data_IF_894666368445
#
_entry.id   IF_894666368445
#
_cell.length_a   1.000
_cell.length_b   1.000
_cell.length_c   1.000
_cell.angle_alpha   90.00
_cell.angle_beta   90.00
_cell.angle_gamma   90.00
#
_symmetry.space_group_name_H-M   'P 1'
#
loop_
_entity.id
_entity.type
_entity.pdbx_description
1 polymer ?
#
# COMPACT_ATOMS: atom_id res chain seq x y z
N UNK A 1 3.18 -4.17 7.72
CA UNK A 1 1.85 -4.26 8.54
C UNK A 1 1.60 -4.19 9.80
N UNK A 2 2.55 -4.82 10.52
CA UNK A 2 2.30 -4.58 11.87
C UNK A 2 2.31 -3.19 12.11
N UNK A 3 3.37 -2.72 12.03
CA UNK A 3 4.00 -1.48 12.35
C UNK A 3 3.11 -0.30 11.53
N UNK A 4 2.22 -0.26 10.74
CA UNK A 4 1.11 0.33 10.47
C UNK A 4 -0.23 0.34 11.81
N UNK A 5 -0.20 -0.44 11.88
CA UNK A 5 -1.51 -1.11 12.75
C UNK A 5 -1.03 -0.60 14.76
N UNK A 6 0.04 -0.25 15.20
CA UNK A 6 0.61 0.25 16.02
C UNK A 6 1.07 1.87 15.89
N UNK A 7 1.70 2.24 14.92
CA UNK A 7 2.58 3.56 14.85
C UNK A 7 1.41 4.35 14.43
N UNK A 8 0.47 4.09 13.38
CA UNK A 8 -0.66 5.39 13.02
C UNK A 8 -1.49 5.35 14.27
N UNK A 9 -2.36 4.54 14.76
CA UNK A 9 -2.94 5.70 15.89
C UNK A 9 -2.15 6.26 17.09
N UNK A 10 -0.89 5.62 17.13
CA UNK A 10 -0.46 6.33 18.25
C UNK A 10 0.22 7.82 17.76
N UNK A 11 0.69 8.00 16.16
CA UNK A 11 1.14 8.86 15.96
C UNK A 11 -0.08 9.81 15.53
N UNK A 12 -0.98 9.17 15.41
CA UNK A 12 -2.07 9.98 14.85
C UNK A 12 -2.89 11.15 15.99
N UNK A 13 -2.76 10.18 17.40
CA UNK A 13 -3.10 11.01 18.20
C UNK A 13 -1.91 11.65 19.25
N UNK A 14 -0.88 11.54 18.72
CA UNK A 14 0.14 12.86 19.21
C UNK A 14 0.22 14.13 18.58
N UNK A 15 0.39 13.58 17.28
CA UNK A 15 0.01 14.95 16.22
C UNK A 15 -1.05 15.82 16.93
N UNK A 16 -2.49 15.20 17.43
CA UNK A 16 -3.30 15.90 17.63
C UNK A 16 -2.88 16.98 18.69
N UNK A 17 -1.95 16.14 19.56
CA UNK A 17 -1.50 17.16 20.95
C UNK A 17 -1.00 17.79 20.65
N UNK A 18 0.23 17.79 19.79
CA UNK A 18 1.29 18.57 19.53
C UNK A 18 1.19 20.21 19.11
N UNK A 19 2.01 21.10 19.57
CA UNK A 19 1.90 22.37 18.78
C UNK A 19 3.34 22.52 18.89
N UNK A 20 4.29 22.70 17.95
CA UNK A 20 5.68 23.47 18.11
C UNK A 20 5.54 24.55 17.25
N UNK A 21 7.00 24.92 17.38
CA UNK A 21 7.40 25.94 16.38
C UNK A 21 6.93 25.92 14.67
N UNK A 22 7.09 24.51 13.77
CA UNK A 22 6.38 23.94 12.84
C UNK A 22 5.20 23.67 12.81
N UNK A 23 4.22 24.04 13.75
CA UNK A 23 3.37 23.45 13.51
C UNK A 23 2.48 21.92 14.11
N UNK A 24 1.84 21.78 14.26
CA UNK A 24 0.99 20.68 14.43
C UNK A 24 1.23 19.44 13.84
N UNK A 25 1.40 19.43 12.64
CA UNK A 25 1.55 18.07 11.67
C UNK A 25 2.93 18.16 11.07
N UNK A 26 3.51 19.17 10.77
CA UNK A 26 4.50 19.34 9.98
C UNK A 26 6.00 18.58 10.91
N UNK A 27 6.14 18.45 12.49
CA UNK A 27 7.22 17.86 12.68
C UNK A 27 6.88 16.31 12.50
N UNK A 28 5.66 15.62 12.31
CA UNK A 28 5.66 14.50 12.26
C UNK A 28 6.27 14.05 10.97
N UNK A 29 5.43 14.67 9.69
CA UNK A 29 5.72 14.46 8.53
C UNK A 29 7.62 14.68 8.25
N UNK A 30 8.05 15.90 8.63
CA UNK A 30 9.78 15.75 8.57
C UNK A 30 10.42 14.53 9.10
N UNK A 31 10.32 13.99 10.41
CA UNK A 31 10.57 12.93 10.97
C UNK A 31 10.78 11.67 10.24
N UNK A 32 9.68 11.71 9.76
CA UNK A 32 9.37 10.39 9.28
C UNK A 32 10.11 10.45 7.60
N UNK A 33 9.50 11.80 6.76
CA UNK A 33 10.81 11.89 5.84
C UNK A 33 12.02 11.78 6.09
N UNK A 34 12.85 12.46 6.68
CA UNK A 34 14.32 12.02 7.33
C UNK A 34 14.62 10.96 7.47
N UNK A 35 13.62 9.85 8.28
CA UNK A 35 14.14 7.93 8.70
C UNK A 35 14.03 7.53 7.68
N UNK A 36 13.03 7.81 6.70
CA UNK A 36 12.53 7.04 5.79
C UNK A 36 13.49 7.13 4.43
N UNK A 37 13.82 8.49 3.96
CA UNK A 37 14.92 8.53 3.14
C UNK A 37 15.96 8.29 3.60
N UNK A 38 16.78 8.01 4.82
CA UNK A 38 18.00 7.76 4.97
C UNK A 38 17.88 6.00 4.86
N UNK A 39 16.44 5.41 5.66
CA UNK A 39 16.62 3.85 5.80
C UNK A 39 16.93 3.54 4.03
N UNK A 40 16.22 4.28 3.00
CA UNK A 40 15.91 3.76 1.72
C UNK A 40 17.42 4.13 0.92
N UNK A 41 17.92 4.83 1.82
CA UNK A 41 19.49 5.00 0.96
C UNK A 41 20.67 3.89 1.77
N UNK A 42 20.30 3.57 2.82
CA UNK A 42 21.61 2.69 3.43
C UNK A 42 20.68 1.52 3.36
N UNK A 43 19.35 0.47 3.04
CA UNK A 43 18.99 -0.47 3.02
C UNK A 43 19.10 -1.05 1.89
N UNK A 44 19.54 -0.52 0.26
CA UNK A 44 20.41 -1.20 -0.44
C UNK A 44 22.06 -1.41 -0.27
N UNK A 45 22.59 -0.50 0.51
CA UNK A 45 23.88 -0.82 0.58
C UNK A 45 24.13 -2.25 1.61
N UNK A 46 23.47 -2.43 2.60
CA UNK A 46 23.55 -3.49 3.82
C UNK A 46 23.90 -5.14 3.31
N UNK A 47 25.42 -4.53 4.26
CA UNK A 47 26.00 -5.70 4.01
C UNK A 47 25.65 -7.23 4.08
N UNK A 48 24.30 -6.95 4.98
CA UNK A 48 24.11 -8.60 5.85
C UNK A 48 22.41 -8.01 5.51
N UNK A 49 21.47 -9.41 5.62
CA UNK A 49 20.42 -9.43 5.26
C UNK A 49 19.38 -9.06 6.33
N UNK A 50 19.68 -8.66 7.64
CA UNK A 50 19.47 -8.36 8.97
C UNK A 50 19.66 -7.25 9.02
N UNK A 51 20.65 -6.53 8.24
CA UNK A 51 20.84 -5.35 8.27
C UNK A 51 19.82 -4.28 7.49
N UNK A 52 19.61 -4.90 6.21
CA UNK A 52 18.36 -4.46 5.29
C UNK A 52 17.14 -5.25 5.86
N UNK A 53 16.66 -5.67 6.29
CA UNK A 53 15.46 -6.04 7.25
C UNK A 53 15.25 -5.37 8.17
N UNK A 54 16.20 -4.76 8.80
CA UNK A 54 15.99 -3.60 10.03
C UNK A 54 16.26 -2.83 9.60
N UNK A 55 16.74 -1.53 8.24
CA UNK A 55 16.29 -0.61 7.96
C UNK A 55 14.84 -0.66 7.03
N UNK A 56 14.16 -1.80 6.58
CA UNK A 56 13.11 -1.83 6.02
C UNK A 56 11.86 -1.85 7.14
N UNK A 57 11.92 -2.54 8.46
CA UNK A 57 11.43 -1.90 9.67
C UNK A 57 11.25 -0.16 9.66
N UNK A 58 12.26 0.31 10.03
CA UNK A 58 12.71 1.88 10.20
C UNK A 58 11.87 2.47 9.38
N UNK A 59 12.16 1.78 7.92
CA UNK A 59 11.37 2.43 6.76
C UNK A 59 10.02 2.71 6.78
N UNK A 60 9.30 1.55 7.25
CA UNK A 60 7.94 1.35 7.35
C UNK A 60 7.42 2.03 8.74
N UNK A 61 8.07 1.93 9.48
CA UNK A 61 7.60 2.58 10.34
C UNK A 61 7.75 3.92 10.33
N UNK A 62 8.82 4.82 9.69
CA UNK A 62 8.93 6.18 9.07
C UNK A 62 8.08 6.95 8.26
N UNK A 63 7.81 6.00 7.03
CA UNK A 63 6.18 6.31 6.28
C UNK A 63 4.92 6.42 7.15
N UNK A 64 4.76 5.28 8.46
CA UNK A 64 3.75 5.81 8.86
C UNK A 64 3.34 6.93 10.15
N UNK A 65 4.19 7.23 10.33
CA UNK A 65 4.81 8.34 11.27
C UNK A 65 4.49 9.47 10.37
N UNK A 66 4.79 9.40 8.86
CA UNK A 66 4.39 10.56 8.08
C UNK A 66 3.30 10.54 7.87
N UNK A 67 2.40 9.46 7.17
CA UNK A 67 1.47 9.12 6.06
C UNK A 67 0.18 9.33 7.28
N UNK A 68 -0.15 9.59 8.46
CA UNK A 68 -1.58 10.12 9.04
C UNK A 68 -1.57 11.57 9.76
N UNK A 69 -0.33 11.73 10.03
CA UNK A 69 -0.43 13.42 9.84
C UNK A 69 -0.84 14.32 9.07
N UNK A 70 -0.13 13.19 7.28
CA UNK A 70 -0.01 14.26 6.00
C UNK A 70 -1.94 14.21 5.74
N UNK A 71 -2.56 13.13 5.83
CA UNK A 71 -3.88 12.88 5.45
C UNK A 71 -4.30 13.61 6.63
N UNK A 72 -4.50 14.28 7.51
CA UNK A 72 -5.17 14.82 8.75
C UNK A 72 -4.90 16.47 8.11
N UNK A 73 -3.80 16.71 7.47
CA UNK A 73 -2.71 18.08 7.31
C UNK A 73 -3.95 18.30 6.16
N UNK A 74 -4.38 17.52 5.56
CA UNK A 74 -5.50 18.22 4.37
C UNK A 74 -6.57 18.25 4.20
N UNK A 75 -7.10 17.75 5.79
CA UNK A 75 -8.35 17.71 6.05
C UNK A 75 -8.19 19.28 6.69
N UNK A 76 -6.83 19.69 7.76
CA UNK A 76 -7.23 20.69 8.42
C UNK A 76 -6.90 21.74 7.81
N UNK A 77 -5.98 21.38 6.25
CA UNK A 77 -6.12 23.04 5.95
C UNK A 77 -6.76 23.47 4.63
N UNK A 78 -7.66 22.65 4.26
CA UNK A 78 -9.17 22.93 2.92
C UNK A 78 -10.05 23.15 3.84
N UNK A 79 -11.14 24.15 3.51
CA UNK A 79 -12.39 24.31 3.11
C UNK A 79 -12.97 23.13 3.15
N UNK A 80 -14.65 22.60 3.89
CA UNK A 80 -14.81 21.28 3.46
C UNK A 80 -15.33 21.36 2.14
N UNK A 81 -15.72 22.09 1.35
CA UNK A 81 -15.81 22.58 -0.09
C UNK A 81 -14.89 21.66 -0.79
N UNK A 82 -13.51 21.90 -0.59
CA UNK A 82 -12.48 21.62 -1.37
C UNK A 82 -11.38 20.68 -0.92
N UNK A 83 -11.96 19.50 0.20
CA UNK A 83 -11.85 18.35 0.99
C UNK A 83 -11.59 17.70 0.00
N UNK A 84 -12.84 17.00 -0.83
CA UNK A 84 -13.14 15.85 -1.81
C UNK A 84 -11.85 16.07 -3.32
N UNK A 85 -11.71 16.96 -3.26
CA UNK A 85 -10.72 17.75 -4.34
C UNK A 85 -9.15 17.59 -3.96
N UNK A 86 -9.03 17.95 -3.01
CA UNK A 86 -7.54 17.72 -1.94
C UNK A 86 -7.84 15.84 -1.48
N UNK A 87 -8.06 15.63 -1.19
CA UNK A 87 -8.10 14.10 -1.14
C UNK A 87 -7.64 13.04 -2.81
N UNK A 88 -9.00 13.41 -3.54
CA UNK A 88 -8.62 13.36 -5.02
C UNK A 88 -7.62 13.29 -5.48
N UNK A 89 -6.79 14.40 -5.04
CA UNK A 89 -5.35 15.04 -5.63
C UNK A 89 -4.41 14.43 -4.95
N UNK A 90 -4.54 14.25 -3.85
CA UNK A 90 -3.53 12.63 -3.19
C UNK A 90 -3.62 11.66 -3.19
N UNK A 91 -4.59 11.26 -3.55
CA UNK A 91 -4.89 10.29 -4.41
C UNK A 91 -4.34 9.80 -5.80
N UNK A 92 -4.14 10.84 -6.84
CA UNK A 92 -3.76 10.94 -8.05
C UNK A 92 -2.24 11.07 -8.00
N UNK A 93 -1.54 11.62 -6.95
CA UNK A 93 -0.13 11.67 -7.01
C UNK A 93 0.56 10.42 -6.33
N UNK A 94 -0.30 9.33 -5.32
CA UNK A 94 -0.02 8.32 -4.94
C UNK A 94 0.22 7.72 -5.98
N UNK A 95 -0.55 7.01 -6.83
CA UNK A 95 -0.99 6.90 -7.81
C UNK A 95 0.35 7.05 -8.84
N UNK A 96 0.53 7.89 -9.09
CA UNK A 96 1.39 8.52 -10.35
C UNK A 96 2.56 8.14 -9.36
N UNK A 97 3.06 8.62 -8.11
CA UNK A 97 4.72 8.26 -8.00
C UNK A 97 4.31 6.50 -7.51
N UNK A 98 3.41 5.70 -7.36
CA UNK A 98 3.35 4.23 -7.17
C UNK A 98 4.15 3.68 -9.51
N UNK A 99 3.32 4.28 -10.08
CA UNK A 99 3.75 3.78 -11.50
C UNK A 99 5.12 4.35 -12.09
N UNK A 100 5.76 5.38 -11.12
CA UNK A 100 6.99 6.26 -11.81
C UNK A 100 8.44 4.94 -10.79
N UNK A 101 7.71 4.64 -9.51
CA UNK A 101 8.45 3.85 -8.48
C UNK A 101 8.88 2.70 -9.14
N UNK A 102 7.85 2.01 -9.59
CA UNK A 102 7.78 0.47 -10.16
C UNK A 102 8.29 0.04 -11.54
N UNK A 103 8.26 1.55 -12.40
CA UNK A 103 8.74 1.17 -13.43
C UNK A 103 10.39 1.75 -13.39
N UNK A 104 11.11 2.09 -12.20
CA UNK A 104 12.27 2.84 -12.41
C UNK A 104 13.55 1.73 -12.01
N UNK A 105 13.08 1.11 -11.95
CA UNK A 105 14.97 -0.20 -12.12
C UNK A 105 14.81 -0.45 -13.79
N UNK A 106 13.67 -0.52 -14.17
CA UNK A 106 13.22 -0.66 -15.90
C UNK A 106 14.08 0.14 -16.10
N UNK A 107 13.79 1.45 -16.47
CA UNK A 107 13.69 2.76 -16.85
C UNK A 107 15.38 3.23 -16.58
N UNK A 108 16.20 2.89 -15.42
CA UNK A 108 17.44 3.08 -15.12
C UNK A 108 18.04 1.98 -16.17
N UNK A 109 17.55 0.58 -15.86
CA UNK A 109 18.70 0.08 -17.18
C UNK A 109 18.87 0.26 -18.34
N UNK A 110 17.44 0.00 -18.90
CA UNK A 110 16.97 0.29 -20.30
C UNK A 110 17.26 1.35 -20.93
N UNK A 111 16.74 3.11 -20.12
CA UNK A 111 16.74 4.27 -20.63
C UNK A 111 18.44 4.87 -20.81
N UNK A 112 18.55 4.60 -19.01
CA UNK A 112 19.76 5.33 -18.94
C UNK A 112 21.12 4.29 -18.86
N UNK A 113 20.80 2.71 -19.50
CA UNK A 113 22.14 2.21 -19.42
C UNK A 113 22.70 1.72 -17.85
N UNK A 114 22.11 2.07 -17.08
CA UNK A 114 22.67 1.49 -15.43
C UNK A 114 22.51 0.34 -15.94
N UNK A 115 24.22 -0.55 -15.07
CA UNK A 115 23.90 -2.28 -15.05
C UNK A 115 22.77 -2.47 -14.49
N UNK A 116 22.48 -3.38 -14.45
CA UNK A 116 21.43 -4.78 -13.85
C UNK A 116 22.18 -5.74 -13.13
N UNK A 117 23.24 -6.10 -13.12
CA UNK A 117 23.72 -7.47 -12.85
C UNK A 117 24.81 -6.60 -11.92
N UNK A 118 25.56 -7.22 -10.27
CA UNK A 118 26.00 -6.91 -9.43
C UNK A 118 27.28 -7.92 -9.50
N UNK A 119 28.34 -6.94 -9.91
CA UNK A 119 29.90 -7.67 -10.58
C UNK A 119 30.16 -8.86 -8.87
N UNK A 120 29.38 -8.63 -7.69
CA UNK A 120 29.90 -9.36 -6.35
C UNK A 120 28.71 -9.86 -5.97
N UNK A 121 27.43 -10.06 -6.75
CA UNK A 121 26.31 -10.72 -6.49
C UNK A 121 25.17 -10.45 -5.35
N UNK A 122 26.06 -9.18 -4.69
CA UNK A 122 24.85 -8.15 -4.71
C UNK A 122 23.65 -7.46 -5.10
N UNK A 123 23.49 -5.87 -5.06
CA UNK A 123 22.40 -5.35 -5.26
C UNK A 123 22.40 -5.14 -6.56
N UNK A 124 22.23 -5.02 -8.04
CA UNK A 124 22.27 -4.37 -9.12
C UNK A 124 22.09 -2.72 -8.67
N UNK A 125 23.08 -2.11 -9.69
CA UNK A 125 23.58 -0.26 -9.76
C UNK A 125 22.24 0.15 -10.08
N UNK A 126 21.35 -0.34 -11.24
CA UNK A 126 19.93 -0.07 -11.66
C UNK A 126 19.00 0.11 -9.98
N UNK A 127 18.82 -0.79 -9.32
CA UNK A 127 18.09 -0.46 -7.84
C UNK A 127 18.71 0.44 -7.07
N UNK A 128 19.84 0.32 -6.85
CA UNK A 128 20.44 1.27 -5.59
C UNK A 128 19.90 2.80 -6.37
N UNK A 129 20.60 2.89 -7.74
CA UNK A 129 19.68 4.66 -8.30
C UNK A 129 18.56 4.47 -7.67
N UNK A 130 17.34 3.61 -8.10
CA UNK A 130 16.02 3.74 -7.89
C UNK A 130 16.07 4.17 -5.94
N UNK A 131 16.14 3.54 -5.50
CA UNK A 131 16.43 4.11 -3.76
C UNK A 131 16.20 4.97 -3.37
N UNK A 132 17.81 5.89 -4.04
CA UNK A 132 18.35 7.13 -3.75
C UNK A 132 17.66 7.91 -4.48
N UNK A 133 17.06 8.12 -5.67
CA UNK A 133 15.99 9.06 -6.56
C UNK A 133 14.87 8.63 -5.61
N UNK A 134 14.52 7.80 -4.99
CA UNK A 134 13.10 8.09 -4.31
C UNK A 134 13.20 8.47 -3.06
N UNK A 135 14.17 7.89 -2.17
CA UNK A 135 14.39 9.12 -0.72
C UNK A 135 15.01 10.64 -0.98
N UNK A 136 15.25 10.83 -2.34
CA UNK A 136 15.52 12.56 -2.46
C UNK A 136 14.27 12.97 -2.76
N UNK A 137 13.79 12.08 -3.82
CA UNK A 137 12.07 12.62 -4.31
C UNK A 137 11.31 13.00 -2.48
N UNK A 138 11.35 11.76 -2.08
CA UNK A 138 10.34 11.50 -1.09
C UNK A 138 10.71 12.94 0.10
N UNK A 139 12.17 13.16 0.33
CA UNK A 139 12.92 13.78 1.67
C UNK A 139 12.79 15.32 0.65
N UNK A 140 13.07 15.43 -0.72
CA UNK A 140 12.60 16.71 -1.29
C UNK A 140 11.13 17.03 -1.24
N UNK A 141 10.13 16.42 -1.28
CA UNK A 141 8.59 16.85 -1.24
C UNK A 141 8.17 17.48 -0.16
N UNK A 142 8.76 16.07 1.18
CA UNK A 142 7.81 16.75 2.07
C UNK A 142 9.21 18.10 2.85
N UNK A 143 10.23 18.25 2.44
CA UNK A 143 10.81 19.70 2.75
C UNK A 143 10.10 21.04 2.12
N UNK A 144 9.84 20.55 1.00
CA UNK A 144 9.16 21.62 0.17
C UNK A 144 7.99 21.95 0.87
N UNK A 145 6.99 21.03 1.29
CA UNK A 145 5.68 21.45 1.99
C UNK A 145 6.22 21.87 3.07
N UNK A 146 7.44 21.46 3.92
CA UNK A 146 7.32 22.12 5.30
C UNK A 146 7.62 23.40 5.37
N UNK A 147 8.36 24.28 4.45
CA UNK A 147 9.16 25.64 4.05
C UNK A 147 7.61 26.13 3.49
N UNK A 148 7.19 26.26 2.91
CA UNK A 148 5.87 26.84 1.97
C UNK A 148 4.41 26.78 2.28
N UNK A 149 4.16 26.02 3.68
CA UNK A 149 2.85 25.53 3.82
C UNK A 149 2.80 26.26 5.43
N UNK A 150 2.23 26.93 6.17
CA UNK A 150 1.57 27.56 7.45
C UNK A 150 0.56 26.46 8.33
N UNK A 151 0.26 26.19 9.19
CA UNK A 151 -0.33 25.61 9.78
C UNK A 151 -1.44 26.62 10.53
N UNK A 152 -2.56 26.58 11.10
CA UNK A 152 -3.08 27.58 11.43
C UNK A 152 -3.61 27.37 13.02
N UNK A 153 -2.89 28.22 14.20
CA UNK A 153 -3.19 27.20 15.27
C UNK A 153 -4.91 27.20 15.87
N UNK A 154 -4.43 26.17 16.89
CA UNK A 154 -6.08 25.99 16.80
C UNK A 154 -6.83 27.25 18.18
N UNK A 155 -7.79 27.55 17.46
CA UNK A 155 -8.73 28.18 18.35
C UNK A 155 -8.57 28.76 20.12
N UNK A 156 -8.09 27.78 20.57
CA UNK A 156 -7.93 27.11 21.78
C UNK A 156 -6.67 25.62 22.20
N UNK A 157 -5.56 26.60 22.36
CA UNK A 157 -4.33 25.84 22.97
C UNK A 157 -4.61 24.97 24.21
N UNK A 158 -4.97 25.89 25.34
CA UNK A 158 -5.63 25.41 26.28
C UNK A 158 -6.33 24.09 26.85
N UNK A 159 -7.49 24.56 26.00
CA UNK A 159 -8.56 23.44 25.66
C UNK A 159 -7.95 22.04 24.83
N UNK A 160 -7.20 22.12 24.45
CA UNK A 160 -6.63 20.85 23.68
C UNK A 160 -5.67 20.40 24.61
N UNK A 161 -4.99 20.96 25.18
CA UNK A 161 -3.80 20.17 26.05
C UNK A 161 -5.59 19.54 27.29
N UNK A 162 -6.07 20.66 27.61
CA UNK A 162 -7.03 19.76 28.99
C UNK A 162 -8.25 18.13 28.31
N UNK A 163 -8.83 18.41 27.38
CA UNK A 163 -9.60 17.45 26.43
C UNK A 163 -8.41 16.16 26.48
N UNK A 164 -7.06 16.14 26.42
CA UNK A 164 -6.00 14.92 25.89
C UNK A 164 -5.44 14.78 26.63
N UNK A 165 -5.80 15.40 27.90
CA UNK A 165 -5.77 14.59 29.43
C UNK A 165 -6.01 13.27 29.53
N UNK A 166 -7.90 12.96 29.65
CA UNK A 166 -8.29 11.69 29.47
C UNK A 166 -8.33 10.83 29.14
N UNK A 167 -8.00 10.65 27.73
CA UNK A 167 -8.01 9.51 26.69
C UNK A 167 -6.57 9.31 26.62
N UNK A 168 -6.05 8.18 27.03
CA UNK A 168 -4.78 7.92 27.20
C UNK A 168 -4.58 6.87 25.33
N UNK A 169 -3.76 6.87 24.90
CA UNK A 169 -3.90 6.46 23.36
C UNK A 169 -3.74 4.75 23.61
N UNK A 170 -3.43 4.25 24.70
CA UNK A 170 -3.75 2.68 24.53
C UNK A 170 -5.59 2.20 24.49
N UNK A 171 -6.02 3.25 25.16
CA UNK A 171 -7.79 3.35 25.42
C UNK A 171 -8.45 3.79 24.11
N UNK A 172 -7.95 4.29 22.70
CA UNK A 172 -8.39 4.22 21.69
C UNK A 172 -8.21 2.78 20.62
N UNK A 173 -6.63 1.90 21.31
CA UNK A 173 -6.75 1.03 20.72
C UNK A 173 -7.42 -0.23 21.30
N UNK A 174 -7.66 0.19 22.49
CA UNK A 174 -8.56 -1.40 23.15
C UNK A 174 -10.30 -1.02 22.73
N UNK A 175 -10.42 0.19 22.39
CA UNK A 175 -12.06 0.52 21.71
C UNK A 175 -11.76 0.09 20.76
N UNK A 176 -10.53 0.16 19.62
CA UNK A 176 -10.65 0.00 18.23
C UNK A 176 -10.92 -1.89 18.13
N UNK A 177 -10.25 -2.15 18.87
CA UNK A 177 -10.02 -3.69 19.06
C UNK A 177 -11.86 -4.15 19.30
N UNK A 178 -12.13 -4.01 20.28
CA UNK A 178 -13.80 -4.23 20.89
C UNK A 178 -14.63 -3.45 20.27
N UNK A 179 -14.49 -2.64 19.18
CA UNK A 179 -15.52 -2.49 18.20
C UNK A 179 -15.57 -3.61 17.02
N UNK A 180 -14.63 -4.48 16.91
CA UNK A 180 -14.88 -5.68 15.49
C UNK A 180 -16.04 -5.96 15.97
N UNK A 181 -16.44 -6.82 17.29
CA UNK A 181 -17.16 -7.46 17.93
C UNK A 181 -18.67 -6.71 17.20
N UNK A 182 -18.34 -5.45 17.57
CA UNK A 182 -19.89 -4.67 17.59
C UNK A 182 -20.02 -4.17 16.32
N UNK A 183 -19.65 -4.59 15.12
CA UNK A 183 -19.41 -4.26 13.83
C UNK A 183 -21.37 -4.60 13.27
N UNK A 184 -21.66 -3.33 12.27
CA UNK A 184 -23.11 -3.98 11.65
C UNK A 184 -23.18 -5.04 10.88
N UNK A 185 -23.64 -5.70 10.38
CA UNK A 185 -23.93 -6.95 10.14
C UNK A 185 -23.01 -6.91 8.51
N UNK A 186 -23.58 -5.78 7.78
CA UNK A 186 -22.90 -5.19 5.99
C UNK A 186 -21.39 -5.04 6.44
N UNK A 187 -21.05 -4.72 7.20
CA UNK A 187 -19.55 -4.24 7.85
C UNK A 187 -18.66 -5.71 7.94
N UNK A 188 -19.48 -6.49 8.53
CA UNK A 188 -18.83 -7.75 8.45
C UNK A 188 -18.74 -8.62 7.23
N UNK A 189 -19.50 -8.32 6.42
CA UNK A 189 -19.78 -9.32 5.11
C UNK A 189 -18.43 -8.50 4.52
N UNK A 190 -18.58 -6.99 4.48
CA UNK A 190 -17.28 -6.77 3.30
C UNK A 190 -16.13 -7.11 4.33
N UNK A 191 -16.26 -6.91 5.75
CA UNK A 191 -14.75 -7.59 6.29
C UNK A 191 -13.82 -8.94 5.71
N UNK A 192 -14.82 -9.68 5.34
CA UNK A 192 -14.66 -10.64 4.93
C UNK A 192 -13.89 -10.80 3.71
N UNK A 193 -15.08 -10.02 2.57
CA UNK A 193 -14.38 -9.61 1.08
C UNK A 193 -13.13 -9.23 1.04
N UNK A 194 -13.09 -8.34 2.65
CA UNK A 194 -11.63 -7.07 2.68
C UNK A 194 -10.78 -8.57 3.17
N UNK A 195 -10.84 -9.14 3.70
CA UNK A 195 -9.86 -10.29 4.21
C UNK A 195 -9.15 -11.01 3.48
N UNK A 196 -10.22 -11.79 2.03
CA UNK A 196 -9.86 -12.00 1.20
C UNK A 196 -8.75 -11.57 -0.13
N UNK A 197 -9.36 -10.38 0.11
CA UNK A 197 -8.56 -9.38 -1.03
C UNK A 197 -7.20 -9.05 -0.94
N UNK A 198 -7.45 -8.44 0.05
CA UNK A 198 -5.72 -8.20 0.88
C UNK A 198 -4.81 -9.30 0.99
N UNK A 199 -5.27 -10.14 1.21
CA UNK A 199 -4.96 -11.49 1.56
C UNK A 199 -4.18 -11.86 0.47
N UNK A 200 -5.18 -11.88 -0.89
CA UNK A 200 -4.33 -12.53 -2.65
C UNK A 200 -3.29 -10.99 -3.10
N UNK A 201 -3.56 -9.73 -2.36
CA UNK A 201 -3.28 -8.38 -3.05
C UNK A 201 -1.64 -8.88 -2.85
N UNK A 202 -1.76 -9.34 -1.16
CA UNK A 202 -0.20 -9.23 -0.57
C UNK A 202 0.49 -10.35 -1.03
N UNK A 203 -0.04 -11.81 -1.31
CA UNK A 203 0.18 -12.64 -2.03
C UNK A 203 1.14 -12.54 -3.38
N UNK A 204 0.54 -11.21 -4.12
CA UNK A 204 1.22 -10.98 -5.53
C UNK A 204 1.93 -10.42 -4.92
N UNK A 205 2.34 -9.07 -4.16
CA UNK A 205 3.24 -8.29 -3.93
C UNK A 205 4.64 -9.36 -3.68
N UNK A 206 4.37 -10.32 -2.52
CA UNK A 206 5.81 -10.90 -1.96
C UNK A 206 6.12 -12.08 -3.41
N UNK A 207 5.31 -12.43 -3.68
CA UNK A 207 5.37 -13.73 -4.93
C UNK A 207 5.52 -13.41 -6.54
N UNK A 208 5.73 -12.55 -6.73
CA UNK A 208 4.96 -12.30 -8.43
C UNK A 208 6.43 -11.90 -8.53
N UNK A 209 7.51 -11.52 -8.28
CA UNK A 209 8.82 -11.51 -9.06
C UNK A 209 9.30 -12.61 -8.93
N UNK A 210 9.26 -13.71 -7.47
CA UNK A 210 9.77 -14.97 -7.82
C UNK A 210 8.92 -15.84 -8.36
N UNK A 211 7.78 -15.71 -8.67
CA UNK A 211 6.46 -16.65 -9.59
C UNK A 211 7.32 -16.43 -10.90
N UNK A 212 7.35 -15.11 -11.61
CA UNK A 212 7.77 -14.45 -12.81
C UNK A 212 9.05 -15.03 -13.10
N UNK A 213 10.01 -14.78 -12.67
CA UNK A 213 11.05 -15.22 -12.89
C UNK A 213 11.71 -16.57 -13.18
N UNK A 214 10.58 -17.27 -12.22
CA UNK A 214 10.55 -18.94 -12.01
C UNK A 214 10.11 -19.85 -13.18
N UNK A 215 8.72 -19.15 -13.47
CA UNK A 215 7.63 -19.79 -14.19
C UNK A 215 8.16 -19.46 -15.55
N UNK A 216 7.75 -17.87 -15.67
CA UNK A 216 8.29 -17.57 -17.11
C UNK A 216 9.46 -16.97 -17.54
N UNK A 217 10.81 -16.76 -17.06
CA UNK A 217 12.17 -16.35 -17.12
C UNK A 217 12.68 -17.74 -16.88
N UNK A 218 12.38 -19.37 -16.59
CA UNK A 218 12.89 -20.63 -16.11
C UNK A 218 14.22 -20.19 -15.46
N UNK A 219 14.15 -18.98 -14.50
CA UNK A 219 15.51 -18.73 -13.18
C UNK A 219 15.43 -18.58 -12.19
N UNK A 220 15.85 -18.98 -10.96
CA UNK A 220 15.54 -19.11 -9.81
C UNK A 220 17.15 -18.25 -9.78
N UNK A 221 18.05 -18.18 -10.35
CA UNK A 221 19.12 -17.62 -9.57
C UNK A 221 19.46 -16.17 -9.61
N UNK A 222 19.30 -15.50 -8.37
CA UNK A 222 19.00 -14.17 -8.05
C UNK A 222 19.76 -13.16 -8.45
N UNK A 223 21.75 -13.90 -9.02
CA UNK A 223 22.62 -13.27 -9.49
C UNK A 223 22.66 -13.47 -10.95
N UNK A 224 21.51 -14.29 -11.65
CA UNK A 224 21.94 -14.24 -12.83
C UNK A 224 20.68 -13.00 -14.02
N UNK A 225 21.65 -12.48 -15.08
CA UNK A 225 20.61 -11.16 -15.61
C UNK A 225 19.65 -11.39 -16.30
N UNK A 226 18.74 -12.50 -16.13
CA UNK A 226 17.47 -13.74 -16.77
C UNK A 226 16.81 -13.21 -15.45
N UNK A 227 17.25 -13.25 -14.04
CA UNK A 227 16.26 -12.86 -13.14
C UNK A 227 16.47 -11.66 -13.22
N UNK A 228 17.09 -10.73 -13.20
CA UNK A 228 17.20 -9.80 -13.32
C UNK A 228 16.30 -8.57 -13.71
N UNK A 229 16.35 -9.28 -15.37
CA UNK A 229 15.43 -8.68 -16.68
C UNK A 229 13.72 -9.10 -16.02
N UNK A 230 13.59 -10.37 -15.44
CA UNK A 230 12.43 -10.54 -14.87
C UNK A 230 11.92 -9.85 -13.86
N UNK A 231 13.16 -9.26 -12.78
CA UNK A 231 12.67 -8.68 -11.49
C UNK A 231 12.28 -7.12 -12.03
N UNK A 232 12.90 -6.36 -13.36
CA UNK A 232 12.60 -5.45 -13.97
C UNK A 232 11.17 -5.38 -14.88
N UNK A 233 10.68 -6.62 -15.57
CA UNK A 233 9.54 -6.91 -15.95
C UNK A 233 8.20 -6.86 -15.34
N UNK A 234 9.08 -7.59 -13.86
CA UNK A 234 7.70 -7.27 -13.35
C UNK A 234 7.63 -5.60 -12.39
N UNK A 235 8.41 -5.15 -12.37
CA UNK A 235 8.21 -3.62 -11.91
C UNK A 235 7.35 -2.79 -13.08
N UNK A 236 7.71 -3.09 -14.10
CA UNK A 236 6.85 -2.68 -15.45
C UNK A 236 5.53 -3.38 -15.31
N UNK A 237 4.98 -4.62 -14.53
CA UNK A 237 3.60 -5.23 -14.78
C UNK A 237 3.02 -4.23 -13.35
N UNK A 238 4.26 -4.18 -12.87
CA UNK A 238 3.35 -3.31 -11.44
C UNK A 238 3.03 -1.79 -11.83
N UNK A 239 3.39 -0.85 -12.37
CA UNK A 239 3.05 0.21 -12.87
C UNK A 239 2.14 -0.13 -13.75
N UNK A 240 1.62 -1.06 -14.65
CA UNK A 240 0.60 -1.30 -15.74
C UNK A 240 -0.71 -1.13 -14.70
N UNK A 241 -0.93 -2.39 -13.92
CA UNK A 241 -1.86 -2.14 -12.68
C UNK A 241 -2.32 -0.95 -11.92
N UNK A 242 -1.50 -0.27 -11.69
CA UNK A 242 -1.39 0.97 -10.79
C UNK A 242 -1.75 1.92 -11.64
N UNK A 243 -1.04 2.07 -13.03
CA UNK A 243 -1.97 2.97 -14.32
C UNK A 243 -3.52 2.71 -14.62
N UNK A 244 -3.52 1.27 -14.54
CA UNK A 244 -5.01 0.79 -14.69
C UNK A 244 -6.28 1.48 -13.82
N UNK A 245 -5.58 0.97 -12.45
CA UNK A 245 -6.29 1.58 -11.53
C UNK A 245 -6.78 2.69 -11.45
N UNK A 246 -5.63 3.92 -11.82
CA UNK A 246 -5.93 5.03 -11.40
C UNK A 246 -7.25 5.40 -12.79
N UNK A 247 -7.10 5.03 -14.33
CA UNK A 247 -7.61 5.14 -15.17
C UNK A 247 -9.01 4.71 -15.06
N UNK A 248 -9.52 3.41 -14.12
CA UNK A 248 -11.03 2.48 -13.99
C UNK A 248 -11.16 3.15 -12.92
N UNK A 249 -10.78 3.84 -11.96
CA UNK A 249 -11.56 4.57 -10.77
C UNK A 249 -12.02 5.86 -11.14
N UNK A 250 -12.00 6.32 -12.35
CA UNK A 250 -13.04 7.27 -13.08
C UNK A 250 -14.21 7.00 -13.32
N UNK A 251 -14.32 5.52 -14.00
CA UNK A 251 -15.14 4.63 -14.93
C UNK A 251 -16.34 3.44 -13.24
N UNK A 252 -15.76 3.35 -12.65
CA UNK A 252 -16.50 2.83 -10.99
C UNK A 252 -17.79 3.60 -10.79
N UNK A 253 -18.03 4.49 -10.76
CA UNK A 253 -19.07 5.34 -10.06
C UNK A 253 -20.18 4.95 -11.10
N UNK A 254 -19.31 5.67 -12.27
CA UNK A 254 -21.12 5.46 -13.72
C UNK A 254 -21.32 3.61 -13.46
N UNK A 255 -20.15 3.12 -13.89
CA UNK A 255 -20.80 1.02 -13.44
C UNK A 255 -21.68 1.37 -12.70
N UNK A 256 -21.02 1.49 -11.60
CA UNK A 256 -22.07 1.51 -10.03
C UNK A 256 -23.22 2.04 -10.08
N UNK A 257 -23.43 2.83 -10.78
CA UNK A 257 -24.99 3.93 -10.70
C UNK A 257 -25.81 2.55 -12.14
N UNK A 258 -25.18 2.08 -13.06
CA UNK A 258 -25.97 0.99 -13.82
C UNK A 258 -26.23 -0.46 -13.29
N UNK A 259 -25.27 -1.02 -12.33
CA UNK A 259 -25.34 -2.08 -12.39
C UNK A 259 -25.55 -2.49 -10.65
N UNK A 260 -25.15 -1.76 -9.89
CA UNK A 260 -25.41 -1.83 -8.22
C UNK A 260 -23.26 -1.33 -8.00
N UNK A 261 -23.62 -1.26 -6.86
CA UNK A 261 -21.86 -1.25 -6.29
C UNK A 261 -21.09 -2.55 -5.85
N UNK A 262 -22.33 -3.02 -5.36
CA UNK A 262 -22.40 -4.66 -4.76
C UNK A 262 -21.80 -5.34 -6.08
N UNK A 263 -22.29 -5.49 -7.37
CA UNK A 263 -21.97 -5.82 -8.41
C UNK A 263 -20.69 -5.37 -9.48
N UNK A 264 -20.86 -4.09 -8.99
CA UNK A 264 -19.33 -3.66 -9.90
C UNK A 264 -17.79 -4.16 -8.99
N UNK A 265 -18.29 -4.00 -7.85
CA UNK A 265 -16.97 -4.73 -6.60
C UNK A 265 -17.01 -6.57 -7.17
N UNK A 266 -17.88 -7.14 -7.56
CA UNK A 266 -17.87 -8.20 -7.11
C UNK A 266 -16.84 -8.59 -9.39
N UNK A 267 -17.73 -7.94 -10.08
CA UNK A 267 -16.87 -8.18 -11.12
C UNK A 267 -15.68 -7.83 -11.77
N UNK A 268 -15.61 -6.97 -10.48
CA UNK A 268 -14.09 -6.31 -10.63
C UNK A 268 -13.00 -7.15 -10.22
N UNK A 269 -13.17 -7.63 -8.95
CA UNK A 269 -13.16 -8.65 -7.97
C UNK A 269 -12.80 -10.17 -9.10
N UNK A 270 -13.98 -10.32 -9.56
CA UNK A 270 -13.74 -11.97 -10.39
C UNK A 270 -12.80 -11.21 -11.22
N UNK A 271 -12.51 -10.69 -12.33
CA UNK A 271 -11.72 -10.28 -13.34
C UNK A 271 -10.07 -10.19 -12.86
N UNK A 272 -9.86 -9.50 -11.75
CA UNK A 272 -8.60 -9.42 -10.73
C UNK A 272 -8.43 -10.90 -10.40
N UNK A 273 -8.94 -11.68 -10.11
CA UNK A 273 -8.40 -13.28 -9.46
C UNK A 273 -8.44 -13.85 -10.88
N UNK A 274 -8.90 -14.14 -11.86
CA UNK A 274 -8.77 -14.65 -13.15
C UNK A 274 -7.19 -13.88 -14.20
N UNK A 275 -7.00 -12.67 -13.60
CA UNK A 275 -5.78 -11.95 -13.97
C UNK A 275 -4.67 -13.03 -12.99
N UNK A 276 -4.70 -12.93 -11.86
CA UNK A 276 -3.67 -13.41 -10.88
C UNK A 276 -3.46 -14.43 -11.37
N UNK A 277 -4.72 -15.40 -11.21
CA UNK A 277 -4.43 -16.93 -12.11
C UNK A 277 -3.71 -17.03 -13.46
N UNK A 278 -4.21 -16.04 -14.23
CA UNK A 278 -4.00 -16.36 -15.80
C UNK A 278 -2.43 -16.21 -15.82
N UNK A 279 -1.25 -15.88 -15.12
CA UNK A 279 -0.12 -15.71 -14.68
C UNK A 279 0.31 -17.15 -15.27
N UNK A 280 -0.42 -18.20 -14.53
CA UNK A 280 0.13 -19.34 -14.64
C UNK A 280 0.18 -19.87 -15.80
N UNK A 281 -0.79 -19.83 -16.92
CA UNK A 281 -0.46 -20.30 -18.20
C UNK A 281 0.16 -19.26 -19.09
N UNK A 282 0.75 -18.16 -19.08
CA UNK A 282 1.51 -17.49 -19.49
C UNK A 282 3.21 -17.62 -19.78
N UNK A 283 3.82 -17.89 -20.67
CA UNK A 283 5.20 -17.99 -21.01
C UNK A 283 5.67 -16.56 -21.63
N UNK A 284 5.21 -16.14 -22.61
CA UNK A 284 5.66 -14.83 -23.12
C UNK A 284 5.32 -13.69 -21.74
N UNK A 285 6.53 -13.18 -21.42
CA UNK A 285 6.60 -12.17 -20.56
C UNK A 285 5.54 -10.64 -21.34
N UNK A 286 5.57 -10.60 -22.08
CA UNK A 286 4.58 -9.50 -22.39
C UNK A 286 3.07 -9.63 -22.35
N UNK A 287 2.76 -11.08 -22.52
CA UNK A 287 1.02 -11.37 -21.86
C UNK A 287 0.91 -11.25 -20.37
N UNK A 288 2.37 -10.55 -19.65
CA UNK A 288 2.08 -10.37 -18.02
C UNK A 288 1.02 -9.09 -18.18
N UNK A 289 1.41 -8.42 -18.40
CA UNK A 289 0.50 -7.02 -19.05
C UNK A 289 -1.12 -7.45 -19.12
N UNK A 290 -1.14 -8.62 -20.11
CA UNK A 290 -2.82 -8.29 -20.47
C UNK A 290 -3.67 -8.74 -18.85
N UNK A 291 -2.30 -10.00 -17.97
CA UNK A 291 -3.42 -10.44 -16.65
C UNK A 291 -3.14 -8.70 -15.59
N UNK A 292 -2.08 -8.01 -15.64
CA UNK A 292 -1.90 -6.58 -14.85
C UNK A 292 -3.01 -6.15 -15.58
N UNK A 293 -4.05 -5.86 -16.14
CA UNK A 293 -4.82 -5.18 -16.81
C UNK A 293 -6.41 -5.53 -15.49
N UNK A 294 -6.31 -7.18 -15.60
CA UNK A 294 -7.65 -7.48 -14.89
C UNK A 294 -7.17 -7.24 -12.96
N UNK A 295 -5.93 -7.12 -12.66
CA UNK A 295 -5.35 -6.96 -11.82
C UNK A 295 -5.60 -5.63 -11.30
N UNK A 296 -5.94 -4.48 -12.13
CA UNK A 296 -5.58 -3.18 -12.12
C UNK A 296 -6.97 -2.88 -11.80
N UNK A 297 -7.89 -3.39 -12.44
CA UNK A 297 -9.88 -3.60 -12.32
C UNK A 297 -10.36 -3.45 -11.14
N UNK A 298 -9.39 -4.83 -10.21
CA UNK A 298 -10.00 -5.28 -9.27
C UNK A 298 -8.93 -4.31 -7.58
N UNK A 299 -8.17 -3.94 -7.80
CA UNK A 299 -7.24 -2.95 -7.43
C UNK A 299 -7.89 -1.51 -7.28
N UNK A 300 -8.53 -1.07 -8.21
CA UNK A 300 -9.37 0.13 -8.15
C UNK A 300 -10.73 -0.21 -7.36
N UNK A 301 -11.33 -1.09 -7.57
CA UNK A 301 -12.20 -1.43 -6.59
C UNK A 301 -11.98 -1.85 -5.48
N UNK A 302 -11.36 -2.19 -5.19
CA UNK A 302 -10.56 -2.45 -3.79
C UNK A 302 -10.55 -1.05 -2.82
N UNK A 303 -9.90 -0.78 -3.36
CA UNK A 303 -9.68 0.74 -3.24
C UNK A 303 -10.83 1.78 -2.67
N UNK A 304 -12.04 1.46 -3.53
CA UNK A 304 -12.85 2.60 -3.88
C UNK A 304 -14.46 1.92 -3.24
N UNK A 305 -14.59 0.44 -3.85
CA UNK A 305 -16.07 0.06 -3.92
C UNK A 305 -16.75 -0.21 -2.16
N UNK A 306 -15.99 -0.62 -1.39
CA UNK A 306 -16.03 -1.07 0.07
C UNK A 306 -16.22 -0.07 0.82
N UNK A 307 -15.12 1.24 0.74
CA UNK A 307 -15.31 2.33 1.63
C UNK A 307 -16.84 2.89 0.69
N UNK A 308 -17.23 3.02 0.17
CA UNK A 308 -18.43 3.78 -0.74
C UNK A 308 -19.84 3.12 -0.27
N UNK A 309 -19.66 1.84 0.20
CA UNK A 309 -20.64 0.83 0.48
C UNK A 309 -20.83 1.25 2.09
N UNK A 310 -19.54 1.32 3.40
CA UNK A 310 -19.39 1.13 3.86
C UNK A 310 -19.87 2.57 4.89
N UNK A 311 -19.73 3.63 3.76
CA UNK A 311 -20.05 4.79 4.31
C UNK A 311 -21.78 5.46 3.94
N UNK A 312 -21.89 4.41 3.13
CA UNK A 312 -23.55 4.60 3.05
C UNK A 312 -24.50 4.24 4.32
N UNK A 313 -23.72 3.58 5.24
CA UNK A 313 -24.80 2.63 6.55
C UNK A 313 -24.51 3.21 7.69
N UNK A 314 -23.13 3.50 7.67
CA UNK A 314 -22.53 4.34 9.05
C UNK A 314 -23.24 5.25 9.82
N UNK A 315 -23.53 5.48 11.03
CA UNK A 315 -24.00 6.78 11.28
C UNK A 315 -22.80 7.74 11.25
N UNK A 316 -23.34 9.22 10.73
CA UNK A 316 -21.69 10.49 10.25
C UNK A 316 -21.18 10.67 11.62
N UNK A 317 -21.87 10.03 13.25
CA UNK A 317 -20.75 10.89 14.00
C UNK A 317 -19.89 9.53 14.52
N UNK A 318 -20.03 8.42 14.16
CA UNK A 318 -19.14 7.10 14.39
C UNK A 318 -18.16 6.30 12.93
N UNK A 319 -18.17 7.97 11.87
CA UNK A 319 -18.40 6.85 10.88
C UNK A 319 -16.14 7.11 11.02
N UNK A 320 -15.67 7.66 11.52
CA UNK A 320 -13.92 7.36 11.99
C UNK A 320 -13.80 6.43 12.38
N UNK A 321 -14.50 6.21 13.60
CA UNK A 321 -14.20 4.78 14.77
C UNK A 321 -14.24 3.60 13.74
N UNK A 322 -15.53 3.46 13.15
CA UNK A 322 -16.05 2.08 12.50
C UNK A 322 -14.88 1.97 11.21
N UNK A 323 -14.49 3.32 10.29
CA UNK A 323 -13.49 3.09 9.17
C UNK A 323 -11.50 2.72 9.80
N UNK A 324 -11.74 2.90 11.11
CA UNK A 324 -10.37 2.17 11.90
C UNK A 324 -10.55 1.01 12.29
N UNK A 325 -11.89 0.35 12.63
CA UNK A 325 -11.83 -1.05 13.08
C UNK A 325 -12.22 -1.57 11.67
N UNK A 326 -12.80 -1.20 10.20
CA UNK A 326 -12.68 -1.49 9.01
C UNK A 326 -11.24 -1.88 8.57
N UNK A 327 -10.10 -1.25 9.42
CA UNK A 327 -8.59 -1.15 8.69
C UNK A 327 -8.06 -2.72 9.21
N UNK A 328 -8.42 -2.97 10.33
CA UNK A 328 -8.00 -4.56 10.50
C UNK A 328 -7.81 -5.21 9.45
N UNK A 329 -8.96 -5.26 8.96
CA UNK A 329 -9.79 -6.04 7.80
C UNK A 329 -9.24 -5.73 6.53
N UNK A 330 -7.82 -5.21 6.88
CA UNK A 330 -6.90 -4.69 5.45
C UNK A 330 -5.06 -5.10 6.11
N UNK A 331 -5.06 -4.95 7.15
CA UNK A 331 -3.96 -5.03 8.30
C UNK A 331 -3.74 -6.72 8.25
N UNK A 332 -4.67 -7.29 9.01
CA UNK A 332 -4.51 -8.91 9.04
C UNK A 332 -4.40 -9.85 8.62
N UNK A 333 -5.15 -9.33 7.41
CA UNK A 333 -4.59 -10.38 6.26
C UNK A 333 -3.29 -10.72 5.51
N UNK A 334 -2.76 -9.51 5.54
CA UNK A 334 -1.47 -9.01 5.05
C UNK A 334 -0.40 -10.27 6.05
N UNK A 335 -0.96 -10.13 7.52
CA UNK A 335 0.22 -10.89 7.99
C UNK A 335 -0.29 -12.32 8.01
N UNK A 336 -1.54 -12.65 7.98
CA UNK A 336 -1.73 -14.05 7.82
C UNK A 336 -1.23 -14.37 6.45
N UNK A 337 -1.29 -13.66 5.51
CA UNK A 337 -0.65 -14.27 4.35
C UNK A 337 0.97 -14.04 4.32
N UNK A 338 1.42 -13.52 4.67
CA UNK A 338 3.37 -13.35 5.05
C UNK A 338 3.51 -14.80 6.47
N UNK A 339 2.47 -15.10 7.14
CA UNK A 339 3.03 -15.91 7.75
C UNK A 339 2.57 -17.18 7.57
N UNK A 340 1.64 -17.96 6.51
CA UNK A 340 0.85 -19.56 6.00
C UNK A 340 1.65 -19.09 4.65
N UNK A 341 1.42 -18.71 3.70
CA UNK A 341 1.87 -18.48 2.16
C UNK A 341 3.25 -19.65 2.50
N UNK A 342 4.29 -19.28 2.77
CA UNK A 342 5.56 -19.47 3.16
C UNK A 342 5.02 -21.45 3.52
N UNK A 343 4.57 -21.33 4.24
CA UNK A 343 4.27 -22.90 4.92
C UNK A 343 3.42 -23.44 3.97
N UNK A 344 2.44 -23.01 3.26
CA UNK A 344 1.80 -24.03 2.16
C UNK A 344 2.47 -23.83 0.91
N UNK A 345 3.34 -22.72 0.62
CA UNK A 345 3.89 -23.41 -0.76
C UNK A 345 4.75 -24.65 -0.16
N UNK A 346 5.97 -24.34 0.65
CA UNK A 346 6.85 -25.46 0.95
C UNK A 346 5.82 -26.92 1.64
N UNK A 347 5.02 -26.76 2.09
CA UNK A 347 4.34 -28.18 2.19
C UNK A 347 3.12 -29.29 1.37
N UNK A 348 2.74 -28.22 0.70
CA UNK A 348 1.98 -28.96 -0.31
C UNK A 348 1.88 -28.33 -2.07
N UNK A 349 2.83 -27.59 -2.06
CA UNK A 349 3.06 -27.29 -3.65
C UNK A 349 4.57 -27.11 -3.90
N UNK A 350 5.54 -27.56 -3.38
CA UNK A 350 6.92 -28.12 -3.37
C UNK A 350 7.74 -26.46 -3.89
N UNK A 351 7.54 -25.72 -2.83
CA UNK A 351 8.48 -24.54 -2.58
C UNK A 351 7.71 -23.59 -3.73
N UNK A 352 6.69 -24.12 -4.90
CA UNK A 352 6.79 -23.37 -6.56
C UNK A 352 6.09 -22.14 -5.96
N UNK A 353 6.62 -21.00 -6.28
CA UNK A 353 6.36 -19.45 -6.02
C UNK A 353 4.72 -18.84 -6.88
N UNK A 354 4.69 -19.79 -8.15
CA UNK A 354 3.44 -19.63 -8.71
C UNK A 354 1.97 -19.42 -7.89
N UNK A 355 2.04 -20.72 -7.52
CA UNK A 355 1.12 -21.30 -6.96
C UNK A 355 0.36 -19.55 -5.52
N UNK A 356 1.36 -19.57 -5.18
CA UNK A 356 0.94 -18.43 -4.56
C UNK A 356 -0.05 -17.76 -5.48
N UNK A 357 0.11 -17.03 -5.94
CA UNK A 357 -0.61 -16.22 -7.08
C UNK A 357 -1.74 -16.94 -7.38
N UNK A 358 -2.16 -18.18 -7.67
CA UNK A 358 -3.16 -19.22 -7.82
C UNK A 358 -4.12 -19.02 -6.06
N UNK A 359 -3.73 -19.25 -5.66
CA UNK A 359 -4.18 -18.86 -4.23
C UNK A 359 -4.81 -17.89 -4.23
N UNK A 360 -3.68 -16.76 -4.27
CA UNK A 360 -4.57 -15.14 -3.98
C UNK A 360 -5.82 -15.18 -4.95
N UNK A 361 -5.44 -15.65 -6.67
CA UNK A 361 -6.91 -15.50 -7.25
C UNK A 361 -7.72 -16.01 -6.92
N UNK A 362 -7.40 -17.39 -6.73
CA UNK A 362 -9.01 -18.32 -6.40
C UNK A 362 -9.43 -17.39 -4.70
N UNK A 363 -8.62 -17.31 -4.05
CA UNK A 363 -9.50 -16.31 -2.25
C UNK A 363 -10.09 -14.85 -3.17
N UNK A 364 -9.52 -14.51 -4.46
CA UNK A 364 -10.57 -13.17 -4.53
C UNK A 364 -11.82 -13.39 -4.90
N UNK A 365 -11.89 -14.90 -5.73
CA UNK A 365 -13.11 -15.64 -6.70
C UNK A 365 -14.11 -15.71 -5.67
N UNK A 366 -13.44 -16.77 -4.79
CA UNK A 366 -14.20 -17.65 -3.77
C UNK A 366 -15.86 -17.02 -2.92
N UNK A 367 -15.16 -15.51 -3.08
CA UNK A 367 -15.98 -14.94 -1.72
C UNK A 367 -17.43 -14.26 -1.81
N UNK A 368 -17.53 -13.97 -3.33
CA UNK A 368 -18.94 -13.65 -3.34
C UNK A 368 -20.35 -14.59 -4.14
N UNK A 369 -19.51 -15.58 -4.09
CA UNK A 369 -20.64 -16.85 -4.07
C UNK A 369 -21.51 -17.18 -2.22
#
# INVERSE_FOLDING_TARGET
PVTGLIVQPIIGHMSDKTWTRLGRRRPYFLTGAILASIALILMPNSPALWMAVGMLWIMDASINISMEPFRAFVGDMLPNEQRTGGFAMQSFFIGLGAIIASALPFIMTNWFGIENIAADGGIPDSVKWSFYLGGIAYFTAVMWTVFNTEEYPPDDIEKLKNENAEKGVFTGLKESFMGIFKMPKTMVQLAFVQFFSWFALFAMWIYTTSAVTSHVYQTSDTTSALYNEGADWVGICFAIYNGIAALVAFLLPVVAKKISRKMTHLVALVIGGIGLISIYFISDPNLLLVSMIGVGIAWASILSMPYAMLSSILPANNMGYYMGVFNFFIVIPQIVAAGILGFMLKSFFGNVSIYALIIGGVSICLLYT
#
